data_IF_319851606797
#
_entry.id   IF_319851606797
#
_cell.length_a   1.000
_cell.length_b   1.000
_cell.length_c   1.000
_cell.angle_alpha   90.00
_cell.angle_beta   90.00
_cell.angle_gamma   90.00
#
_symmetry.space_group_name_H-M   'P 1'
#
loop_
_entity.id
_entity.type
_entity.pdbx_description
1 polymer ?
#
# COMPACT_ATOMS: atom_id res chain seq x y z
N UNK A 1 -28.47 12.38 -22.44
CA UNK A 1 -27.62 10.93 -22.58
C UNK A 1 -25.94 12.22 -22.64
N UNK A 2 -25.20 11.67 -21.76
CA UNK A 2 -23.78 12.56 -21.61
C UNK A 2 -22.78 11.27 -22.68
N UNK A 3 -22.17 12.45 -23.94
CA UNK A 3 -21.63 11.92 -24.48
C UNK A 3 -20.36 11.44 -24.00
N UNK A 4 -19.97 9.99 -23.46
CA UNK A 4 -18.62 9.83 -22.99
C UNK A 4 -17.53 10.03 -24.41
N UNK A 5 -16.87 10.81 -24.33
CA UNK A 5 -15.94 11.62 -25.30
C UNK A 5 -14.54 10.44 -24.89
N UNK A 6 -14.63 9.33 -25.52
CA UNK A 6 -13.88 8.15 -25.88
C UNK A 6 -12.09 8.52 -26.00
N UNK A 7 -11.22 8.71 -24.89
CA UNK A 7 -10.28 9.36 -24.37
C UNK A 7 -9.46 7.82 -25.32
N UNK A 8 -8.78 8.18 -26.83
CA UNK A 8 -8.09 7.58 -27.40
C UNK A 8 -6.23 7.37 -26.93
N UNK A 9 -6.09 6.31 -26.36
CA UNK A 9 -4.40 6.69 -26.30
C UNK A 9 -3.88 6.56 -27.43
N UNK A 10 -2.69 7.50 -27.34
CA UNK A 10 -1.47 7.28 -28.57
C UNK A 10 -0.69 6.31 -29.44
N UNK A 11 -0.60 5.70 -30.20
CA UNK A 11 -0.28 4.54 -30.44
C UNK A 11 0.76 3.74 -29.92
N UNK A 12 1.72 5.10 -29.27
CA UNK A 12 2.76 4.24 -29.02
C UNK A 12 2.84 3.97 -27.37
N UNK A 13 1.58 4.37 -26.78
CA UNK A 13 1.19 4.46 -25.22
C UNK A 13 0.33 3.27 -25.40
N UNK A 14 -0.29 2.42 -26.65
CA UNK A 14 -1.22 1.39 -26.07
C UNK A 14 -0.54 -0.09 -25.76
N UNK A 15 -0.62 -0.61 -25.07
CA UNK A 15 0.01 -1.95 -24.94
C UNK A 15 0.34 -2.87 -25.91
N UNK A 16 1.79 -3.33 -25.90
CA UNK A 16 1.89 -4.00 -27.41
C UNK A 16 1.33 -5.67 -26.92
N UNK A 17 1.12 -6.34 -25.57
CA UNK A 17 1.00 -7.28 -25.23
C UNK A 17 -0.36 -7.54 -24.43
N UNK A 18 -1.22 -8.67 -23.93
CA UNK A 18 -2.02 -8.53 -23.24
C UNK A 18 -1.79 -9.55 -22.39
N UNK A 19 -1.43 -9.22 -21.26
CA UNK A 19 -1.25 -10.37 -19.85
C UNK A 19 -2.86 -10.43 -18.68
N UNK A 20 -2.75 -11.78 -17.56
CA UNK A 20 -3.21 -12.01 -16.52
C UNK A 20 -3.42 -10.80 -15.25
N UNK A 21 -3.74 -9.92 -15.25
CA UNK A 21 -3.85 -8.87 -14.66
C UNK A 21 -4.43 -9.39 -13.18
N UNK A 22 -3.46 -9.38 -11.99
CA UNK A 22 -4.54 -8.93 -10.89
C UNK A 22 -3.94 -7.92 -9.96
N UNK A 23 -4.85 -7.90 -9.47
CA UNK A 23 -5.11 -6.54 -8.30
C UNK A 23 -4.57 -7.58 -6.79
N UNK A 24 -3.43 -6.62 -6.38
CA UNK A 24 -2.87 -6.76 -4.88
C UNK A 24 -2.50 -5.32 -3.87
N UNK A 25 -3.07 -5.96 -3.06
CA UNK A 25 -3.30 -4.68 -1.54
C UNK A 25 -4.40 -4.26 -1.90
N UNK A 26 -4.67 -3.05 -1.31
CA UNK A 26 -6.39 -2.55 -0.68
C UNK A 26 -7.15 -1.88 -1.88
N UNK A 27 -8.05 -2.03 -1.96
CA UNK A 27 -9.25 -1.76 -3.47
C UNK A 27 -8.89 -0.17 -3.58
N UNK A 28 -8.93 0.84 -2.68
CA UNK A 28 -8.60 1.93 -3.06
C UNK A 28 -6.98 2.34 -3.40
N UNK A 29 -6.71 3.03 -2.63
CA UNK A 29 -5.25 3.86 -2.68
C UNK A 29 -4.56 2.30 -1.55
N UNK A 30 -3.10 2.43 -2.21
CA UNK A 30 -2.27 1.34 -1.23
C UNK A 30 -2.39 -0.28 -2.03
N UNK A 31 -3.03 0.00 -3.47
CA UNK A 31 -3.42 -1.94 -3.85
C UNK A 31 -2.63 -1.64 -5.44
N UNK A 32 -2.08 -2.03 -6.21
CA UNK A 32 -1.84 -2.16 -7.06
C UNK A 32 -1.75 -3.46 -8.25
N UNK A 33 -2.25 -3.27 -9.45
CA UNK A 33 -2.84 -4.18 -10.68
C UNK A 33 -1.28 -4.46 -11.17
N UNK A 34 -0.60 -5.68 -10.46
CA UNK A 34 0.28 -6.48 -11.64
C UNK A 34 -0.20 -7.91 -12.23
N UNK A 35 1.27 -8.05 -13.14
CA UNK A 35 1.03 -9.66 -14.12
C UNK A 35 0.51 -10.50 -12.91
N UNK A 36 0.03 -11.45 -12.83
CA UNK A 36 -0.52 -12.46 -11.82
C UNK A 36 1.11 -13.69 -12.16
N UNK A 37 2.11 -13.55 -13.79
CA UNK A 37 3.22 -14.09 -13.28
C UNK A 37 4.37 -13.81 -12.49
N UNK A 38 3.86 -12.26 -11.79
CA UNK A 38 4.84 -11.79 -11.20
C UNK A 38 5.00 -12.66 -9.82
N UNK A 39 4.01 -12.96 -9.55
CA UNK A 39 3.83 -13.57 -8.22
C UNK A 39 4.64 -14.91 -7.95
N UNK A 40 4.52 -15.75 -9.23
CA UNK A 40 5.61 -16.88 -9.01
C UNK A 40 7.10 -16.90 -9.62
N UNK A 41 6.92 -15.62 -9.87
CA UNK A 41 8.59 -15.54 -10.60
C UNK A 41 9.70 -14.30 -9.92
N UNK A 42 8.68 -14.25 -8.63
CA UNK A 42 9.78 -13.00 -7.88
C UNK A 42 10.38 -13.51 -6.44
N UNK A 43 11.81 -13.26 -6.31
CA UNK A 43 11.97 -14.01 -5.55
C UNK A 43 12.26 -12.80 -3.91
N UNK A 44 12.46 -11.83 -4.38
CA UNK A 44 12.39 -10.02 -3.76
C UNK A 44 11.71 -9.34 -4.61
N UNK A 45 11.06 -8.19 -3.64
CA UNK A 45 10.23 -7.19 -3.81
C UNK A 45 11.01 -5.95 -3.56
N UNK A 46 11.41 -5.08 -4.08
CA UNK A 46 12.28 -3.87 -3.71
C UNK A 46 11.18 -2.37 -3.79
N UNK A 47 10.55 -1.91 -2.59
CA UNK A 47 9.54 -1.33 -2.26
C UNK A 47 9.80 0.22 -1.72
N UNK A 48 9.40 1.52 -2.57
CA UNK A 48 9.90 2.64 -2.31
C UNK A 48 8.61 3.46 -1.77
N UNK A 49 8.33 4.45 -0.66
CA UNK A 49 7.64 5.20 -0.23
C UNK A 49 6.55 4.33 0.27
N UNK A 50 6.62 3.64 1.29
CA UNK A 50 5.67 3.32 1.84
C UNK A 50 4.12 4.02 3.01
N UNK A 51 4.81 5.07 3.72
CA UNK A 51 4.34 5.45 4.58
C UNK A 51 3.50 4.96 5.14
N UNK A 52 2.21 4.81 5.55
CA UNK A 52 1.36 3.86 6.60
C UNK A 52 0.45 3.16 5.65
N UNK A 53 0.95 2.47 4.63
CA UNK A 53 -0.04 2.00 3.90
C UNK A 53 1.08 1.14 3.03
N UNK A 54 1.12 -0.87 3.97
CA UNK A 54 1.96 -1.70 3.08
C UNK A 54 1.11 -2.91 2.96
N UNK A 55 -0.74 -2.74 2.38
CA UNK A 55 -0.91 -3.94 2.16
C UNK A 55 -0.85 -4.29 0.96
N UNK A 56 -0.16 -3.65 -0.04
CA UNK A 56 0.72 -4.30 -1.48
C UNK A 56 1.65 -5.16 -0.96
N UNK A 57 2.37 -4.90 -0.09
CA UNK A 57 3.81 -5.38 0.18
C UNK A 57 3.45 -7.11 1.20
N UNK A 58 2.34 -6.55 1.87
CA UNK A 58 1.93 -7.53 2.97
C UNK A 58 1.19 -8.81 1.98
N UNK A 59 0.58 -8.16 1.25
CA UNK A 59 -0.50 -9.64 -0.20
C UNK A 59 0.37 -9.90 -0.57
N UNK A 60 1.21 -9.21 -1.48
CA UNK A 60 2.19 -9.61 -2.18
C UNK A 60 3.44 -10.59 -1.53
N UNK A 61 3.83 -10.79 -0.47
CA UNK A 61 4.63 -11.62 0.45
C UNK A 61 3.86 -12.90 0.66
N UNK A 62 2.34 -12.99 0.85
CA UNK A 62 1.27 -13.82 1.42
C UNK A 62 1.47 -14.98 0.26
N UNK A 63 0.94 -14.02 -1.11
CA UNK A 63 0.88 -14.66 -2.30
C UNK A 63 2.17 -15.47 -3.15
N UNK A 64 3.12 -14.74 -2.97
CA UNK A 64 4.57 -14.64 -3.62
C UNK A 64 5.64 -15.70 -2.75
N UNK A 65 5.55 -15.60 -0.95
CA UNK A 65 6.62 -15.92 -0.36
C UNK A 65 7.98 -14.78 -0.61
N UNK A 66 8.01 -14.27 -1.37
CA UNK A 66 8.92 -13.26 -1.86
C UNK A 66 9.82 -12.77 -0.58
N UNK A 67 10.81 -12.16 -0.78
CA UNK A 67 11.21 -11.34 0.34
C UNK A 67 11.10 -9.79 0.16
N UNK A 68 10.56 -9.02 0.77
CA UNK A 68 9.85 -7.86 1.12
C UNK A 68 11.76 -6.54 1.39
N UNK A 69 12.20 -6.24 0.21
CA UNK A 69 12.73 -5.12 1.14
C UNK A 69 12.15 -3.70 0.45
N UNK A 70 11.94 -3.11 1.81
CA UNK A 70 11.24 -1.36 2.02
C UNK A 70 12.35 -0.35 2.18
N UNK A 71 12.17 1.28 0.94
CA UNK A 71 13.29 1.69 1.57
C UNK A 71 11.97 2.83 1.52
N UNK A 72 11.92 3.77 2.85
CA UNK A 72 11.04 4.50 2.99
C UNK A 72 12.34 5.50 4.50
N UNK A 73 11.93 6.34 4.10
CA UNK A 73 13.35 7.58 4.80
C UNK A 73 12.18 8.14 5.79
N UNK A 74 10.63 8.32 4.91
CA UNK A 74 9.75 9.03 6.09
C UNK A 74 9.19 8.58 7.65
N UNK A 75 9.01 7.34 6.99
CA UNK A 75 8.34 6.23 8.64
C UNK A 75 9.27 5.92 9.67
N UNK A 76 9.61 6.93 10.23
CA UNK A 76 10.68 7.35 11.48
C UNK A 76 9.61 7.17 12.36
N UNK A 77 10.27 6.57 13.86
CA UNK A 77 9.68 6.98 15.18
C UNK A 77 8.92 8.43 15.23
N UNK A 78 9.71 9.02 14.73
CA UNK A 78 8.90 10.52 14.62
C UNK A 78 7.51 10.81 13.99
N UNK A 79 7.41 10.07 12.62
CA UNK A 79 6.99 10.01 11.91
C UNK A 79 5.76 9.20 12.86
N UNK A 80 5.25 8.41 13.11
CA UNK A 80 4.38 7.57 14.24
C UNK A 80 3.95 8.44 15.50
N UNK A 81 4.89 9.48 15.81
CA UNK A 81 4.74 9.92 17.46
C UNK A 81 3.61 10.88 16.71
N UNK A 82 4.61 11.99 15.42
CA UNK A 82 3.12 12.99 14.91
C UNK A 82 2.31 12.82 14.49
N UNK A 83 1.99 11.61 14.18
CA UNK A 83 1.22 10.80 13.52
C UNK A 83 -0.41 10.31 14.88
N UNK A 84 0.63 9.94 16.05
CA UNK A 84 -0.51 9.54 16.99
C UNK A 84 -0.93 10.68 18.01
N UNK A 85 -0.57 12.12 18.00
CA UNK A 85 -0.64 13.17 18.36
C UNK A 85 -1.74 13.78 17.47
N UNK A 86 -1.66 13.75 15.86
CA UNK A 86 -2.55 14.16 15.44
C UNK A 86 -3.88 13.86 15.42
N UNK A 87 -3.74 12.43 15.63
CA UNK A 87 -5.15 10.94 15.96
C UNK A 87 -5.81 11.76 17.41
N UNK A 88 -4.68 12.14 18.45
CA UNK A 88 -5.36 12.58 19.63
C UNK A 88 -6.10 13.97 19.27
N UNK A 89 -5.54 15.03 18.88
CA UNK A 89 -6.37 16.03 18.58
C UNK A 89 -7.46 15.79 18.05
N UNK A 90 -7.52 15.47 16.70
CA UNK A 90 -9.19 15.07 16.08
C UNK A 90 -10.31 14.23 16.87
N UNK A 91 -9.73 13.54 17.93
CA UNK A 91 -10.20 13.11 18.79
C UNK A 91 -11.25 13.93 19.89
N UNK A 92 -9.97 14.75 20.01
CA UNK A 92 -10.69 16.23 21.19
C UNK A 92 -11.69 17.00 20.33
N UNK A 93 -11.44 17.03 18.94
CA UNK A 93 -12.35 17.81 18.30
C UNK A 93 -13.60 16.92 17.50
N UNK A 94 -13.65 15.69 18.40
CA UNK A 94 -14.93 14.99 17.67
C UNK A 94 -15.04 14.32 16.34
N UNK A 95 -13.96 14.83 15.91
CA UNK A 95 -13.83 14.57 14.26
C UNK A 95 -14.02 12.59 13.93
N UNK A 96 -13.08 12.14 14.90
CA UNK A 96 -12.56 10.34 14.95
C UNK A 96 -13.30 9.97 15.93
N UNK A 97 -13.60 8.56 15.86
CA UNK A 97 -13.95 7.51 16.87
C UNK A 97 -12.80 7.11 17.77
N UNK A 98 -12.99 6.43 18.77
CA UNK A 98 -11.71 5.80 19.39
C UNK A 98 -11.61 4.26 18.76
N UNK A 99 -12.62 3.87 17.95
CA UNK A 99 -12.30 2.74 17.26
C UNK A 99 -11.22 3.00 16.02
N UNK A 100 -10.86 4.15 15.75
CA UNK A 100 -10.06 4.23 14.66
C UNK A 100 -8.73 4.49 15.08
N UNK A 101 -8.75 5.46 16.51
CA UNK A 101 -7.32 5.34 17.15
C UNK A 101 -6.70 4.44 17.20
N UNK A 102 -7.60 3.78 17.99
CA UNK A 102 -7.31 1.98 18.73
C UNK A 102 -6.50 1.45 17.17
N UNK A 103 -7.36 1.56 15.99
CA UNK A 103 -6.88 0.44 14.71
C UNK A 103 -5.65 1.03 14.38
N UNK A 104 -5.25 2.40 14.67
CA UNK A 104 -4.27 3.41 14.13
C UNK A 104 -2.69 2.74 14.64
N UNK A 105 -2.75 2.63 16.13
CA UNK A 105 -2.14 2.00 17.21
C UNK A 105 -1.64 0.68 16.88
N UNK A 106 -2.85 -0.40 16.54
CA UNK A 106 -2.54 -1.50 15.89
C UNK A 106 -1.57 -1.79 15.11
N UNK A 107 -2.23 -0.61 14.09
CA UNK A 107 -0.80 -0.09 12.97
C UNK A 107 0.33 -0.50 12.93
N UNK A 108 0.59 0.54 14.10
CA UNK A 108 2.01 0.70 14.53
C UNK A 108 2.85 -0.63 14.74
N UNK A 109 2.28 -1.65 15.74
CA UNK A 109 2.89 -2.42 16.17
C UNK A 109 2.81 -4.01 14.74
N UNK A 110 1.89 -3.99 13.95
CA UNK A 110 1.56 -4.79 13.07
C UNK A 110 2.95 -4.37 11.73
N UNK A 111 3.23 -3.23 11.34
CA UNK A 111 4.37 -2.44 10.81
C UNK A 111 5.67 -2.91 11.80
N UNK A 112 6.25 -2.66 13.04
CA UNK A 112 6.70 -3.68 13.51
C UNK A 112 6.96 -4.81 13.42
N UNK A 113 6.28 -5.51 13.60
CA UNK A 113 6.06 -6.62 13.17
C UNK A 113 6.46 -7.45 12.14
N UNK A 114 6.13 -6.40 10.90
CA UNK A 114 6.26 -7.26 9.54
C UNK A 114 7.27 -6.77 9.32
N UNK A 115 8.04 -5.60 9.07
CA UNK A 115 9.24 -5.20 8.96
C UNK A 115 10.42 -5.83 9.83
N UNK A 116 10.26 -6.62 11.20
CA UNK A 116 11.24 -6.80 11.79
C UNK A 116 11.77 -8.37 11.81
N UNK A 117 11.12 -8.92 10.70
CA UNK A 117 11.41 -10.71 10.84
C UNK A 117 12.37 -10.53 9.28
N UNK A 118 13.27 -10.88 9.63
CA UNK A 118 14.46 -11.22 8.01
C UNK A 118 13.62 -12.25 7.01
#
# INVERSE_FOLDING_TARGET
MKNKTQICLPNFLKPNFKTNLLRVGKKNDGGYCIPRSSLKKTSILYSFGLSDDWSFEKEFREKSGAKIICFDHSVTLIFWIKRFIKDLIQFFLLKESIKQITKRFFTFFTYKIFFSKP
#
